data_IF_021792498217
#
_entry.id   IF_021792498217
#
_cell.length_a   1.000
_cell.length_b   1.000
_cell.length_c   1.000
_cell.angle_alpha   90.00
_cell.angle_beta   90.00
_cell.angle_gamma   90.00
#
_symmetry.space_group_name_H-M   'P 1'
#
loop_
_entity.id
_entity.type
_entity.pdbx_description
1 polymer ?
#
# COMPACT_ATOMS: atom_id res chain seq x y z
N UNK A 1 8.21 -15.52 11.36
CA UNK A 1 9.29 -14.12 10.63
C UNK A 1 10.30 -14.19 11.46
N UNK A 2 11.87 -14.40 11.16
CA UNK A 2 13.01 -14.66 12.13
C UNK A 2 12.90 -12.88 11.93
N UNK A 3 13.02 -12.06 13.08
CA UNK A 3 13.39 -10.98 13.21
C UNK A 3 15.11 -10.92 12.64
N UNK A 4 14.74 -9.72 11.56
CA UNK A 4 16.43 -9.91 11.00
C UNK A 4 16.96 -8.57 11.71
N UNK A 5 18.16 -8.52 12.07
CA UNK A 5 18.89 -7.44 12.91
C UNK A 5 19.45 -6.50 12.00
N UNK A 6 18.40 -5.69 11.95
CA UNK A 6 18.70 -4.25 11.64
C UNK A 6 18.24 -2.89 12.03
N UNK A 7 18.62 -2.10 11.67
CA UNK A 7 18.24 -0.18 12.37
C UNK A 7 16.70 -0.25 11.33
N UNK A 8 15.82 -0.60 12.32
CA UNK A 8 14.24 -0.71 11.42
C UNK A 8 13.56 0.97 12.05
N UNK A 9 13.42 1.74 11.04
CA UNK A 9 12.43 2.92 10.85
C UNK A 9 11.44 2.29 10.31
N UNK A 10 9.93 2.26 10.95
CA UNK A 10 8.77 2.05 10.18
C UNK A 10 8.81 0.45 10.12
N UNK A 11 7.60 -0.33 10.89
CA UNK A 11 7.99 -1.54 11.13
C UNK A 11 5.94 -1.73 10.51
N UNK A 12 6.07 -2.24 9.55
CA UNK A 12 4.66 -2.58 9.40
C UNK A 12 4.35 -4.40 9.82
N UNK A 13 2.92 -4.26 10.89
CA UNK A 13 2.85 -5.82 11.03
C UNK A 13 1.45 -6.57 10.04
N UNK A 14 1.84 -7.27 9.68
CA UNK A 14 0.68 -7.94 8.70
C UNK A 14 -0.13 -9.45 9.47
N UNK A 15 -1.53 -8.92 9.94
CA UNK A 15 -1.93 -10.26 10.58
C UNK A 15 -2.96 -10.30 9.76
N UNK A 16 -2.80 -11.62 9.12
CA UNK A 16 -3.58 -12.77 8.02
C UNK A 16 -4.68 -13.85 8.53
N UNK A 17 -3.90 -14.24 9.37
CA UNK A 17 -4.57 -15.79 10.06
C UNK A 17 -6.02 -15.16 10.94
N UNK A 18 -6.95 -16.23 10.97
CA UNK A 18 -8.50 -15.55 11.01
C UNK A 18 -8.06 -16.12 12.63
N UNK A 19 -9.23 -15.87 13.31
CA UNK A 19 -9.13 -16.29 14.91
C UNK A 19 -7.75 -15.81 15.82
N UNK A 20 -6.85 -14.86 15.27
CA UNK A 20 -5.84 -14.16 16.26
C UNK A 20 -6.37 -12.98 17.05
N UNK A 21 -5.57 -12.62 18.23
CA UNK A 21 -5.90 -11.74 18.91
C UNK A 21 -4.44 -10.96 18.74
N UNK A 22 -4.48 -9.78 18.85
CA UNK A 22 -3.50 -8.69 19.22
C UNK A 22 -3.57 -8.03 19.88
N UNK A 23 -2.34 -7.90 21.08
CA UNK A 23 -2.09 -7.57 21.82
C UNK A 23 -1.30 -6.96 23.10
N UNK A 24 -0.85 -6.93 24.43
CA UNK A 24 0.06 -6.37 24.28
C UNK A 24 0.79 -6.99 25.80
N UNK A 25 1.93 -7.45 25.95
CA UNK A 25 2.55 -8.47 27.02
C UNK A 25 3.94 -7.97 27.36
N UNK A 26 4.63 -7.63 28.43
CA UNK A 26 5.79 -7.07 28.87
C UNK A 26 6.13 -6.09 28.15
N UNK A 27 5.26 -5.10 27.76
CA UNK A 27 6.33 -4.07 26.90
C UNK A 27 6.36 -4.20 24.89
N UNK A 28 6.02 -5.44 25.05
CA UNK A 28 5.68 -5.89 23.27
C UNK A 28 4.09 -6.04 22.92
N UNK A 29 4.11 -6.08 21.50
CA UNK A 29 2.86 -6.73 20.93
C UNK A 29 2.89 -7.76 21.01
N UNK A 30 1.87 -8.44 21.14
CA UNK A 30 1.92 -9.89 20.36
C UNK A 30 0.94 -10.18 20.42
N UNK A 31 1.23 -11.58 19.09
CA UNK A 31 -0.30 -12.01 18.47
C UNK A 31 -0.56 -13.40 18.79
N UNK A 32 -1.67 -13.80 18.91
CA UNK A 32 -1.99 -15.15 19.50
C UNK A 32 -2.95 -15.57 18.92
N UNK A 33 -3.02 -17.45 18.42
CA UNK A 33 -3.97 -18.07 18.19
C UNK A 33 -5.43 -18.21 19.30
N UNK A 34 -6.37 -17.60 19.00
CA UNK A 34 -7.42 -18.21 19.99
C UNK A 34 -8.29 -19.22 19.53
N UNK A 35 -7.61 -20.08 18.07
CA UNK A 35 -8.07 -21.52 18.05
C UNK A 35 -7.49 -22.47 18.58
N UNK A 36 -6.60 -22.67 18.79
CA UNK A 36 -5.65 -23.57 19.59
C UNK A 36 -6.48 -24.72 20.76
N UNK A 37 -7.11 -25.33 20.25
CA UNK A 37 -8.12 -26.06 21.13
C UNK A 37 -7.23 -26.68 22.12
N UNK A 38 -5.75 -27.41 22.10
CA UNK A 38 -5.17 -27.47 23.29
C UNK A 38 -5.54 -26.94 24.54
N UNK A 39 -6.09 -25.82 24.81
CA UNK A 39 -6.33 -25.16 26.61
C UNK A 39 -7.87 -25.90 27.06
N UNK A 40 -6.96 -25.99 28.21
CA UNK A 40 -8.10 -27.16 29.19
C UNK A 40 -8.96 -25.91 29.35
N UNK A 41 -10.63 -26.76 28.77
CA UNK A 41 -11.89 -26.15 29.10
C UNK A 41 -11.99 -25.42 30.59
N UNK A 42 -12.28 -23.92 30.43
CA UNK A 42 -12.49 -23.21 31.98
C UNK A 42 -13.49 -24.00 32.68
N UNK A 43 -13.29 -24.87 33.80
CA UNK A 43 -13.94 -24.84 35.44
C UNK A 43 -13.73 -23.78 35.96
N UNK A 44 -14.98 -23.42 36.17
CA UNK A 44 -15.23 -22.02 37.18
C UNK A 44 -14.20 -22.43 38.27
N UNK A 45 -13.27 -21.94 38.73
CA UNK A 45 -12.89 -21.30 39.77
C UNK A 45 -12.02 -19.92 39.48
N UNK A 46 -11.89 -19.31 40.84
CA UNK A 46 -11.57 -18.06 41.13
C UNK A 46 -10.30 -17.21 40.68
N UNK A 47 -9.74 -16.29 40.16
CA UNK A 47 -8.91 -16.06 39.49
C UNK A 47 -7.34 -15.90 40.62
N UNK A 48 -6.52 -16.91 40.69
CA UNK A 48 -4.97 -16.38 41.47
C UNK A 48 -3.95 -16.21 40.31
N UNK A 49 -3.02 -15.36 40.53
CA UNK A 49 -2.02 -14.78 39.32
C UNK A 49 -1.35 -16.27 38.84
N UNK A 50 -1.42 -16.81 38.10
CA UNK A 50 -0.29 -17.64 37.52
C UNK A 50 -0.91 -18.89 36.79
N UNK A 51 -2.11 -18.54 35.68
CA UNK A 51 -2.10 -19.68 34.50
C UNK A 51 -2.30 -19.42 33.77
N UNK A 52 -1.49 -18.59 32.89
CA UNK A 52 -1.89 -18.12 31.29
C UNK A 52 -1.10 -18.88 30.81
N UNK A 53 -1.83 -20.34 30.61
CA UNK A 53 -1.67 -21.24 30.33
C UNK A 53 -2.48 -21.92 29.04
N UNK A 54 -1.88 -21.64 27.96
CA UNK A 54 -2.98 -22.42 26.24
C UNK A 54 -3.01 -21.58 25.07
N UNK A 55 -2.38 -20.72 25.14
CA UNK A 55 -2.84 -19.50 23.96
C UNK A 55 -1.67 -19.68 23.07
N UNK A 56 -1.34 -20.17 22.16
CA UNK A 56 -0.10 -20.28 21.37
C UNK A 56 0.18 -18.78 21.07
N UNK A 57 1.40 -18.24 21.25
CA UNK A 57 2.00 -17.39 20.59
C UNK A 57 2.52 -17.59 19.07
N UNK A 58 2.10 -16.47 18.07
CA UNK A 58 2.06 -16.64 16.64
C UNK A 58 3.45 -15.81 16.91
N UNK A 59 3.81 -14.50 17.32
CA UNK A 59 4.29 -13.38 17.10
C UNK A 59 4.83 -12.45 18.27
N UNK A 60 5.90 -11.59 18.13
CA UNK A 60 5.70 -10.77 19.33
C UNK A 60 7.21 -9.78 18.67
N UNK A 61 6.64 -8.61 18.14
CA UNK A 61 7.19 -7.45 18.41
C UNK A 61 7.32 -6.44 19.29
N UNK A 62 8.91 -6.00 19.37
CA UNK A 62 8.75 -4.25 19.98
C UNK A 62 8.44 -3.38 19.67
N UNK A 63 6.89 -2.46 20.60
CA UNK A 63 6.32 -1.86 20.51
C UNK A 63 6.98 -0.63 19.28
N UNK A 64 8.09 0.09 19.99
CA UNK A 64 8.86 0.69 19.37
C UNK A 64 9.54 0.67 18.13
N UNK A 65 8.74 -0.53 17.37
CA UNK A 65 9.79 -0.39 16.06
C UNK A 65 8.26 -0.75 15.11
N UNK A 66 6.91 -0.64 15.87
CA UNK A 66 5.47 -0.49 15.15
C UNK A 66 4.95 0.50 14.74
N UNK A 67 4.84 0.92 13.56
CA UNK A 67 4.31 2.34 13.35
C UNK A 67 2.39 2.02 12.84
N UNK A 68 2.57 1.01 11.90
CA UNK A 68 1.64 0.30 11.49
C UNK A 68 0.98 -1.82 11.79
N UNK A 69 0.00 -1.65 12.00
CA UNK A 69 -0.90 -2.80 12.12
C UNK A 69 -1.75 -2.74 11.22
N UNK A 70 -1.60 -3.65 10.14
CA UNK A 70 -2.72 -4.42 8.99
C UNK A 70 -3.08 -5.60 9.55
N UNK A 71 -4.43 -5.68 9.88
CA UNK A 71 -5.58 -6.78 10.20
C UNK A 71 -6.53 -7.46 8.76
N UNK A 72 -6.36 -8.20 8.43
CA UNK A 72 -7.51 -9.18 7.57
C UNK A 72 -8.49 -10.29 8.44
N UNK A 73 -9.36 -9.83 7.82
CA UNK A 73 -10.72 -10.48 8.33
C UNK A 73 -11.48 -10.44 10.00
N UNK A 74 -11.24 -11.65 10.49
CA UNK A 74 -11.59 -12.33 12.41
C UNK A 74 -10.25 -11.95 12.64
N UNK A 75 -9.89 -10.75 13.04
CA UNK A 75 -8.85 -10.70 14.28
C UNK A 75 -9.47 -9.95 15.39
N UNK A 76 -9.13 -9.69 16.21
CA UNK A 76 -9.33 -9.18 17.61
C UNK A 76 -8.30 -8.38 18.13
N UNK A 77 -8.68 -7.49 19.05
CA UNK A 77 -7.67 -6.18 19.73
C UNK A 77 -7.99 -6.55 21.11
N UNK A 78 -6.82 -6.59 22.23
CA UNK A 78 -7.69 -6.16 23.24
C UNK A 78 -7.38 -4.94 24.08
N UNK A 79 -8.09 -4.20 25.04
CA UNK A 79 -8.28 -3.19 25.02
C UNK A 79 -7.26 -2.28 25.32
N UNK A 80 -6.00 -2.80 26.18
CA UNK A 80 -4.78 -2.74 26.76
C UNK A 80 -4.15 -2.24 25.08
N UNK A 81 -4.11 -3.13 24.25
CA UNK A 81 -3.85 -2.82 22.75
C UNK A 81 -3.79 -1.15 22.08
N UNK A 82 -5.49 -1.26 22.00
CA UNK A 82 -5.95 -0.14 21.36
C UNK A 82 -5.46 0.88 22.69
N UNK A 83 -5.26 0.86 23.41
CA UNK A 83 -5.00 2.26 24.66
C UNK A 83 -3.25 2.58 24.16
N UNK A 84 -2.41 1.35 24.00
CA UNK A 84 -1.15 1.61 23.55
C UNK A 84 -0.99 2.10 22.40
N UNK A 85 -1.15 1.46 21.25
CA UNK A 85 -1.54 2.20 19.90
C UNK A 85 -1.91 3.60 19.86
N UNK A 86 -2.71 3.91 21.08
CA UNK A 86 -3.41 5.36 20.62
C UNK A 86 -2.13 5.90 21.55
N UNK A 87 -1.07 5.86 22.54
CA UNK A 87 -0.28 6.52 23.46
C UNK A 87 0.68 6.51 22.33
N UNK A 88 1.39 5.43 21.65
CA UNK A 88 2.60 5.14 21.02
C UNK A 88 2.71 5.54 19.31
N UNK A 89 1.45 6.04 18.83
CA UNK A 89 0.96 6.67 17.82
C UNK A 89 0.88 5.47 16.56
N UNK A 90 0.66 4.19 17.29
CA UNK A 90 0.84 2.78 15.98
C UNK A 90 -0.47 3.28 15.45
N UNK A 91 -0.68 3.26 14.01
CA UNK A 91 -2.08 3.02 13.28
C UNK A 91 -2.35 1.59 12.98
N UNK A 92 -3.85 1.50 12.68
CA UNK A 92 -4.20 0.21 12.38
C UNK A 92 -5.23 -0.12 11.63
N UNK A 93 -4.81 -0.41 10.70
CA UNK A 93 -5.82 -0.45 9.41
C UNK A 93 -6.89 -2.14 9.68
N UNK A 94 -7.78 -2.22 9.27
CA UNK A 94 -8.49 -3.25 8.81
C UNK A 94 -9.27 -3.64 7.87
N UNK A 95 -9.22 -4.77 7.13
CA UNK A 95 -9.54 -5.42 6.49
C UNK A 95 -10.22 -6.25 6.24
N UNK A 96 -11.11 -6.61 5.33
CA UNK A 96 -12.12 -8.22 5.04
C UNK A 96 -10.87 -8.95 4.60
N UNK A 97 -11.17 -10.06 4.96
CA UNK A 97 -10.18 -11.39 4.95
C UNK A 97 -9.79 -11.33 3.05
N UNK A 98 -9.80 -11.03 2.32
CA UNK A 98 -9.83 -10.27 1.24
C UNK A 98 -9.42 -9.07 0.64
N UNK A 99 -8.60 -8.45 1.38
CA UNK A 99 -7.53 -7.21 1.57
C UNK A 99 -8.89 -5.95 1.26
N UNK A 100 -10.01 -5.85 1.85
CA UNK A 100 -11.17 -4.71 1.11
C UNK A 100 -10.85 -4.02 2.27
N UNK A 101 -10.91 -3.01 2.25
CA UNK A 101 -10.57 -1.89 3.29
C UNK A 101 -11.89 -1.43 3.95
N UNK A 102 -11.79 -1.42 5.44
CA UNK A 102 -13.02 -1.43 6.20
C UNK A 102 -12.82 -0.36 7.12
N UNK A 103 -12.05 0.01 7.50
CA UNK A 103 -11.58 1.22 8.71
C UNK A 103 -9.66 1.12 8.74
N UNK A 104 -9.73 2.29 9.78
CA UNK A 104 -8.70 2.29 10.21
C UNK A 104 -9.24 2.99 11.84
N UNK A 105 -8.12 2.48 13.12
CA UNK A 105 -7.65 2.98 14.32
C UNK A 105 -6.91 4.43 13.68
N UNK A 106 -6.85 5.54 13.89
CA UNK A 106 -5.85 6.45 13.95
C UNK A 106 -5.43 7.35 14.83
N UNK A 107 -4.52 7.41 16.04
CA UNK A 107 -4.05 7.41 17.22
C UNK A 107 -4.15 9.28 16.96
N UNK A 108 -5.01 10.26 17.98
CA UNK A 108 -5.31 11.74 17.64
C UNK A 108 -4.10 12.39 18.30
N UNK A 109 -3.34 11.94 18.78
CA UNK A 109 -2.11 13.06 19.56
C UNK A 109 -1.24 13.37 18.73
N UNK A 110 -1.61 13.87 17.28
CA UNK A 110 -0.40 13.85 16.22
C UNK A 110 -1.09 14.48 14.83
N UNK A 111 -2.23 15.74 15.44
CA UNK A 111 -3.25 16.12 14.52
C UNK A 111 -2.54 17.41 14.54
N UNK A 112 -2.42 18.16 13.21
CA UNK A 112 -2.19 19.26 12.63
C UNK A 112 -2.92 20.16 12.36
N UNK A 113 -3.47 20.97 12.99
CA UNK A 113 -4.88 21.50 12.02
C UNK A 113 -4.20 22.20 10.96
N UNK A 114 -3.11 22.97 10.82
CA UNK A 114 -2.39 23.79 9.84
C UNK A 114 -2.60 23.12 8.61
N UNK A 115 -2.06 22.28 8.63
CA UNK A 115 -2.02 20.68 7.37
C UNK A 115 -3.16 20.79 6.67
N UNK A 116 -4.24 20.14 7.71
CA UNK A 116 -5.36 20.07 6.90
C UNK A 116 -5.88 21.27 6.31
N UNK A 117 -5.82 22.57 7.02
CA UNK A 117 -6.26 24.04 6.45
C UNK A 117 -5.46 24.28 5.17
N UNK A 118 -4.65 23.91 5.56
CA UNK A 118 -3.80 24.30 4.05
C UNK A 118 -4.30 23.38 2.95
N UNK A 119 -4.83 22.12 2.88
CA UNK A 119 -4.70 20.88 2.02
C UNK A 119 -6.43 21.48 1.95
N UNK A 120 -7.25 22.25 2.83
CA UNK A 120 -8.71 22.34 2.65
C UNK A 120 -8.75 23.93 1.28
N UNK A 121 -7.73 24.39 1.61
CA UNK A 121 -7.88 25.51 0.60
C UNK A 121 -6.96 25.51 -0.22
N UNK A 122 -6.22 24.60 -0.90
CA UNK A 122 -5.63 24.41 -2.04
C UNK A 122 -6.64 25.03 -3.08
N UNK A 123 -6.18 26.31 -3.90
CA UNK A 123 -6.98 26.23 -5.33
C UNK A 123 -6.93 25.34 -6.42
N UNK A 124 -7.59 25.70 -7.24
CA UNK A 124 -8.17 23.92 -8.43
C UNK A 124 -6.86 24.90 -9.25
N UNK A 125 -6.03 25.65 -9.27
CA UNK A 125 -4.44 25.68 -10.15
C UNK A 125 -3.42 24.61 -9.47
N UNK A 126 -3.35 24.88 -7.94
CA UNK A 126 -2.60 23.93 -7.06
C UNK A 126 -2.62 22.68 -7.20
N UNK A 127 -4.08 22.16 -7.20
CA UNK A 127 -4.61 20.95 -7.01
C UNK A 127 -3.93 20.17 -8.17
N UNK A 128 -4.04 20.78 -9.60
CA UNK A 128 -3.99 20.74 -11.06
C UNK A 128 -2.32 20.47 -11.13
N UNK A 129 -1.80 21.40 -10.42
CA UNK A 129 0.00 21.26 -10.85
C UNK A 129 0.43 19.82 -9.79
N UNK A 130 -0.56 19.82 -8.35
CA UNK A 130 0.12 18.68 -7.82
C UNK A 130 -0.63 16.73 -8.80
N UNK A 131 -1.65 17.06 -9.49
CA UNK A 131 -1.80 16.07 -9.93
C UNK A 131 -1.30 15.54 -11.53
N UNK A 132 -0.59 16.85 -12.28
CA UNK A 132 -0.04 17.02 -13.21
C UNK A 132 1.78 15.77 -12.83
N UNK A 133 2.05 16.34 -11.85
CA UNK A 133 3.02 15.87 -11.30
C UNK A 133 2.91 13.88 -10.82
N UNK A 134 2.22 13.96 -10.39
CA UNK A 134 2.02 12.52 -10.26
C UNK A 134 1.29 11.59 -11.31
N UNK A 135 0.95 11.95 -12.17
CA UNK A 135 0.28 11.40 -13.52
C UNK A 135 1.51 11.72 -14.41
N UNK A 136 2.66 12.61 -14.73
CA UNK A 136 3.73 12.21 -15.36
C UNK A 136 4.74 11.70 -14.92
N UNK A 137 4.80 11.24 -13.64
CA UNK A 137 5.70 10.30 -13.12
C UNK A 137 5.27 8.74 -13.53
N UNK A 138 3.51 8.97 -13.41
CA UNK A 138 2.64 7.47 -13.21
C UNK A 138 3.53 6.99 -15.07
N UNK A 139 3.31 7.86 -16.32
CA UNK A 139 3.60 8.10 -17.45
C UNK A 139 4.86 7.23 -17.92
N UNK A 140 5.87 8.12 -16.97
CA UNK A 140 7.57 8.14 -17.17
C UNK A 140 7.76 7.02 -16.87
N UNK A 141 7.29 6.74 -15.31
CA UNK A 141 7.60 4.82 -14.24
C UNK A 141 6.71 3.60 -15.45
N UNK A 142 6.01 3.92 -16.02
CA UNK A 142 5.31 2.79 -16.83
C UNK A 142 6.25 2.82 -17.97
N UNK A 143 6.39 4.05 -18.55
CA UNK A 143 7.58 3.95 -19.92
C UNK A 143 8.68 2.79 -19.41
N UNK A 144 9.53 3.80 -18.28
CA UNK A 144 10.87 2.80 -17.65
C UNK A 144 10.52 1.38 -17.56
N UNK A 145 9.26 1.09 -16.81
CA UNK A 145 9.27 -0.37 -16.21
C UNK A 145 9.16 -1.43 -17.79
N UNK A 146 8.18 -1.39 -19.05
CA UNK A 146 8.97 -1.86 -20.06
C UNK A 146 9.66 -1.80 -20.69
N UNK A 147 10.29 -0.54 -20.61
CA UNK A 147 12.11 -0.31 -20.78
C UNK A 147 12.93 -1.29 -20.28
N UNK A 148 12.79 -1.61 -19.33
CA UNK A 148 13.69 -2.28 -18.43
C UNK A 148 13.36 -4.04 -18.54
N UNK A 149 11.90 -4.19 -19.40
CA UNK A 149 11.81 -5.50 -19.71
C UNK A 149 12.12 -5.65 -21.54
N UNK A 150 12.67 -4.65 -22.14
CA UNK A 150 13.36 -5.04 -23.45
C UNK A 150 11.69 -4.65 -24.47
N UNK A 151 10.57 -4.38 -23.66
CA UNK A 151 9.81 -3.20 -24.74
C UNK A 151 10.41 -2.28 -25.63
N UNK A 152 9.80 -2.67 -27.06
CA UNK A 152 10.31 -1.48 -27.75
C UNK A 152 9.22 -0.49 -27.99
N UNK A 153 9.36 0.61 -28.58
CA UNK A 153 8.23 1.86 -29.46
C UNK A 153 7.74 2.24 -27.92
N UNK A 154 8.03 2.48 -27.20
CA UNK A 154 7.58 3.28 -25.73
C UNK A 154 7.33 4.45 -26.38
N UNK A 155 7.57 5.08 -27.66
CA UNK A 155 7.83 7.04 -27.48
C UNK A 155 6.06 7.55 -27.29
N UNK A 156 5.34 6.71 -27.80
CA UNK A 156 4.27 7.41 -27.72
C UNK A 156 3.99 7.54 -25.70
N UNK A 157 4.83 6.71 -24.81
CA UNK A 157 3.97 7.00 -23.53
C UNK A 157 5.08 8.26 -23.47
N UNK A 158 6.17 8.44 -23.43
CA UNK A 158 7.63 9.82 -23.78
C UNK A 158 6.39 11.03 -24.52
N UNK A 159 5.62 10.81 -25.44
CA UNK A 159 4.61 12.46 -25.86
C UNK A 159 3.36 12.40 -24.99
N UNK A 160 3.35 11.53 -23.99
CA UNK A 160 1.75 11.52 -23.85
C UNK A 160 2.09 11.99 -22.30
N UNK A 161 3.38 11.94 -21.68
CA UNK A 161 4.27 12.25 -20.68
C UNK A 161 4.25 13.77 -20.68
N UNK A 162 4.80 14.08 -21.62
CA UNK A 162 5.24 15.62 -21.96
C UNK A 162 4.26 16.82 -22.17
N UNK A 163 2.79 15.79 -23.21
CA UNK A 163 1.81 16.76 -23.17
C UNK A 163 1.42 16.84 -21.58
N UNK A 164 0.96 16.08 -20.70
CA UNK A 164 0.51 16.56 -19.31
C UNK A 164 1.16 17.73 -18.88
N UNK A 165 1.96 18.45 -19.44
CA UNK A 165 2.84 19.87 -18.79
C UNK A 165 1.79 20.94 -19.30
N UNK A 166 1.05 20.76 -20.47
CA UNK A 166 0.21 21.40 -21.46
C UNK A 166 -0.99 21.56 -21.23
N UNK A 167 -1.74 20.25 -20.31
CA UNK A 167 -2.88 20.63 -20.31
C UNK A 167 -3.56 21.36 -19.25
N UNK A 168 -4.81 21.73 -18.99
CA UNK A 168 -5.28 23.02 -18.48
C UNK A 168 -6.16 22.73 -17.44
N UNK A 169 -6.88 21.40 -17.83
CA UNK A 169 -7.87 20.95 -16.96
C UNK A 169 -7.79 19.86 -16.01
N UNK A 170 -8.83 19.12 -14.82
CA UNK A 170 -8.26 17.72 -14.95
C UNK A 170 -8.61 16.80 -15.61
N UNK A 171 -10.01 17.61 -16.26
CA UNK A 171 -10.86 16.35 -17.31
C UNK A 171 -9.65 16.34 -18.84
N UNK A 172 -8.92 17.22 -19.16
CA UNK A 172 -7.95 16.78 -20.13
C UNK A 172 -6.76 16.11 -19.61
N UNK A 173 -6.41 15.89 -18.57
CA UNK A 173 -5.33 15.26 -17.60
C UNK A 173 -5.88 13.98 -17.71
N UNK A 174 -7.11 13.43 -17.13
CA UNK A 174 -7.78 12.36 -17.40
C UNK A 174 -7.41 11.75 -18.65
N UNK A 175 -7.54 12.49 -19.47
CA UNK A 175 -7.95 12.17 -21.20
C UNK A 175 -6.33 11.59 -21.33
N UNK A 176 -5.14 12.73 -21.11
CA UNK A 176 -4.23 11.86 -21.51
C UNK A 176 -3.57 10.86 -20.40
N UNK A 177 -3.88 10.59 -19.36
CA UNK A 177 -3.76 9.15 -18.36
C UNK A 177 -4.67 8.44 -18.79
N UNK A 178 -6.01 8.30 -19.47
CA UNK A 178 -6.48 7.14 -20.18
C UNK A 178 -5.36 6.67 -20.78
N UNK A 179 -5.22 7.36 -22.02
CA UNK A 179 -4.49 7.32 -23.59
C UNK A 179 -3.41 6.69 -22.96
N UNK A 180 -2.57 7.00 -22.17
CA UNK A 180 -1.00 6.44 -21.39
C UNK A 180 -1.49 4.99 -21.11
N UNK A 181 -2.29 5.01 -19.73
CA UNK A 181 -2.91 3.44 -19.25
C UNK A 181 -3.19 2.50 -20.57
N UNK A 182 -3.96 2.85 -21.74
CA UNK A 182 -3.75 2.08 -22.46
C UNK A 182 -3.12 1.43 -23.09
N UNK A 183 -2.52 2.36 -23.45
CA UNK A 183 -0.92 1.84 -24.07
C UNK A 183 0.21 1.73 -23.37
N UNK A 184 -0.02 1.58 -21.96
CA UNK A 184 0.70 0.66 -21.41
C UNK A 184 0.41 -0.99 -21.03
N UNK A 185 -0.96 -0.77 -20.54
CA UNK A 185 -1.54 -1.98 -20.49
C UNK A 185 -1.78 -2.92 -22.01
N UNK A 186 -1.90 -2.39 -22.87
CA UNK A 186 -1.23 -3.26 -24.41
C UNK A 186 -0.45 -3.41 -24.61
N UNK A 187 0.44 -3.37 -23.68
CA UNK A 187 2.08 -3.85 -23.83
C UNK A 187 2.65 -4.75 -22.60
N UNK A 188 1.51 -5.16 -21.50
CA UNK A 188 2.12 -5.59 -20.50
C UNK A 188 2.27 -6.90 -20.48
N UNK A 189 1.63 -7.67 -21.69
CA UNK A 189 1.79 -9.17 -21.96
C UNK A 189 3.40 -9.43 -22.27
N UNK A 190 4.19 -8.13 -22.82
CA UNK A 190 5.53 -8.67 -23.67
C UNK A 190 6.28 -8.56 -22.13
N UNK A 191 6.22 -8.64 -21.04
CA UNK A 191 6.78 -8.04 -20.21
C UNK A 191 6.50 -10.21 -19.03
N UNK A 192 5.73 -10.49 -19.33
CA UNK A 192 4.92 -11.95 -18.51
C UNK A 192 5.93 -13.16 -19.36
N UNK A 193 6.07 -14.00 -18.21
CA UNK A 193 6.73 -15.47 -18.30
C UNK A 193 5.58 -16.44 -19.18
N UNK A 194 6.06 -16.75 -20.34
CA UNK A 194 5.17 -18.13 -21.39
C UNK A 194 4.64 -18.40 -20.40
N UNK A 195 2.78 -18.75 -20.87
CA UNK A 195 1.93 -19.81 -20.51
C UNK A 195 1.15 -18.48 -19.42
N UNK A 196 1.39 -17.56 -19.67
CA UNK A 196 0.75 -15.97 -18.60
C UNK A 196 0.29 -15.16 -20.35
N UNK A 197 -1.07 -14.54 -20.24
CA UNK A 197 -1.15 -13.52 -21.04
C UNK A 197 -2.66 -12.91 -20.39
N UNK A 198 -2.06 -11.59 -21.18
CA UNK A 198 -2.76 -10.52 -20.33
C UNK A 198 -3.39 -9.57 -21.96
N UNK A 199 -4.87 -9.17 -22.12
CA UNK A 199 -5.06 -8.75 -23.06
C UNK A 199 -5.64 -7.09 -22.59
N UNK A 200 -6.05 -7.15 -21.55
CA UNK A 200 -6.64 -5.69 -21.23
C UNK A 200 -6.75 -5.42 -19.55
N UNK A 201 -6.55 -4.35 -19.20
CA UNK A 201 -6.70 -3.93 -17.65
C UNK A 201 -8.58 -3.84 -17.35
N UNK A 202 -8.97 -4.88 -16.59
CA UNK A 202 -10.54 -5.10 -15.83
C UNK A 202 -10.33 -5.27 -14.69
N UNK A 203 -11.38 -4.64 -13.69
CA UNK A 203 -11.10 -4.13 -12.45
C UNK A 203 -12.33 -4.65 -11.61
N UNK A 204 -13.62 -5.04 -12.26
CA UNK A 204 -14.89 -5.32 -11.43
C UNK A 204 -15.78 -5.79 -11.97
N UNK A 205 -15.89 -7.30 -11.87
CA UNK A 205 -14.58 -8.19 -11.32
C UNK A 205 -13.47 -8.06 -12.69
N UNK A 206 -12.49 -8.76 -11.62
CA UNK A 206 -11.08 -9.10 -12.62
C UNK A 206 -11.43 -10.13 -13.24
N UNK A 207 -11.24 -10.24 -14.68
CA UNK A 207 -11.79 -11.46 -15.51
C UNK A 207 -10.20 -11.92 -15.63
N UNK A 208 -9.41 -12.38 -15.41
CA UNK A 208 -8.21 -13.10 -15.25
C UNK A 208 -7.40 -13.12 -14.11
N UNK A 209 -6.42 -13.71 -14.22
CA UNK A 209 -5.53 -14.04 -13.08
C UNK A 209 -4.39 -12.49 -12.57
N UNK A 210 -3.96 -12.05 -13.56
CA UNK A 210 -3.49 -11.10 -13.51
C UNK A 210 -3.98 -9.56 -13.06
N UNK A 211 -5.18 -9.43 -13.62
CA UNK A 211 -6.26 -8.40 -13.05
C UNK A 211 -6.29 -8.42 -11.93
N UNK A 212 -6.32 -9.88 -11.27
CA UNK A 212 -6.85 -10.06 -9.96
C UNK A 212 -5.68 -9.93 -8.84
N UNK A 213 -4.65 -10.21 -9.55
CA UNK A 213 -3.14 -9.90 -8.76
C UNK A 213 -3.00 -8.25 -8.55
N UNK A 214 -2.76 -7.91 -9.86
CA UNK A 214 -2.66 -6.21 -9.91
C UNK A 214 -3.67 -5.56 -8.91
N UNK A 215 -5.03 -5.80 -9.06
CA UNK A 215 -6.26 -4.81 -7.74
C UNK A 215 -5.56 -5.34 -6.47
N UNK A 216 -5.24 -6.92 -6.49
CA UNK A 216 -4.93 -7.28 -4.81
C UNK A 216 -3.95 -6.41 -4.37
N UNK A 217 -3.01 -6.21 -5.47
CA UNK A 217 -1.82 -5.40 -5.28
C UNK A 217 -1.65 -3.82 -5.16
N UNK A 218 -2.99 -3.24 -5.92
CA UNK A 218 -3.42 -1.51 -5.79
C UNK A 218 -3.75 -1.86 -4.35
N UNK A 219 -4.89 -2.83 -3.69
CA UNK A 219 -5.19 -2.33 -2.41
C UNK A 219 -4.02 -2.48 -1.19
N UNK A 220 -3.02 -3.44 -1.31
CA UNK A 220 -1.85 -3.21 -0.37
C UNK A 220 -1.05 -1.99 -0.46
N UNK A 221 -1.19 -1.61 -1.98
CA UNK A 221 -0.14 -0.56 -2.22
C UNK A 221 -0.81 0.65 -1.47
N UNK A 222 -2.48 1.15 -1.96
CA UNK A 222 -3.15 2.07 -1.27
C UNK A 222 -3.87 2.04 0.23
N UNK A 223 -2.95 0.69 1.28
CA UNK A 223 -3.22 0.56 2.38
C UNK A 223 -1.72 1.52 3.17
N UNK A 224 -0.91 1.33 2.54
CA UNK A 224 0.60 1.88 2.69
C UNK A 224 0.66 3.21 2.45
N UNK A 225 0.26 4.15 0.99
CA UNK A 225 0.38 5.29 0.83
C UNK A 225 -1.27 5.96 2.22
N UNK A 226 -2.11 4.92 2.25
CA UNK A 226 -3.42 6.06 3.48
C UNK A 226 -2.28 5.75 4.97
N UNK A 227 -1.63 5.07 5.51
CA UNK A 227 -1.28 4.97 6.42
C UNK A 227 -0.04 5.84 6.41
N UNK A 228 0.58 6.15 5.52
CA UNK A 228 1.63 7.56 5.38
C UNK A 228 0.82 8.97 5.07
N UNK A 229 -0.24 8.71 4.49
CA UNK A 229 -0.99 10.31 4.25
C UNK A 229 -1.85 10.41 6.18
N UNK A 230 -1.57 9.49 6.89
CA UNK A 230 -2.71 9.43 7.87
C UNK A 230 -1.75 9.99 8.91
N UNK A 231 -0.51 9.49 9.20
CA UNK A 231 0.71 9.73 9.88
C UNK A 231 1.33 11.21 9.94
N UNK A 232 1.32 11.58 8.52
CA UNK A 232 1.52 13.06 8.27
C UNK A 232 0.15 14.04 8.39
N UNK A 233 -1.09 13.63 9.04
CA UNK A 233 -1.95 14.53 9.16
C UNK A 233 -2.77 14.98 7.70
N UNK A 234 -2.52 14.92 6.54
CA UNK A 234 -3.00 14.46 5.16
C UNK A 234 -4.05 13.82 5.47
N UNK A 235 -5.84 14.46 4.91
CA UNK A 235 -6.94 13.75 4.46
C UNK A 235 -6.89 13.26 3.57
N UNK A 236 -6.57 11.82 3.30
CA UNK A 236 -6.44 11.10 2.43
C UNK A 236 -7.56 11.07 1.44
N UNK A 237 -8.74 11.77 2.12
CA UNK A 237 -10.40 11.36 0.98
C UNK A 237 -10.29 13.05 0.19
N UNK A 238 -9.75 13.92 0.62
CA UNK A 238 -9.21 15.23 -0.09
C UNK A 238 -8.38 15.19 -1.34
N UNK A 239 -8.66 14.96 -2.53
CA UNK A 239 -8.35 14.66 -3.67
C UNK A 239 -7.92 15.64 -4.54
N UNK A 240 -6.60 15.92 -5.31
CA UNK A 240 -6.30 16.41 -6.02
C UNK A 240 -6.70 15.95 -7.62
N UNK A 241 -6.53 14.78 -7.88
CA UNK A 241 -6.98 14.53 -9.37
C UNK A 241 -8.13 13.52 -9.47
N UNK A 242 -8.37 12.50 -8.92
CA UNK A 242 -9.58 12.21 -8.35
C UNK A 242 -10.37 12.70 -7.87
N UNK A 243 -12.17 12.44 -8.54
CA UNK A 243 -13.04 13.41 -7.54
C UNK A 243 -13.30 12.71 -6.53
N UNK A 244 -14.14 13.24 -5.43
CA UNK A 244 -14.22 12.63 -4.44
C UNK A 244 -15.75 12.04 -4.30
N UNK A 245 -15.22 11.25 -3.43
CA UNK A 245 -17.01 10.39 -3.66
C UNK A 245 -16.93 9.51 -2.17
N UNK A 246 -18.11 9.83 -1.57
CA UNK A 246 -18.23 8.80 -0.70
C UNK A 246 -17.55 7.41 -0.31
N UNK A 247 -16.88 7.51 0.62
CA UNK A 247 -16.11 6.30 1.27
C UNK A 247 -14.68 5.89 0.89
N UNK A 248 -14.04 6.96 -0.58
CA UNK A 248 -12.79 7.07 -1.34
C UNK A 248 -11.92 7.91 -1.17
N UNK A 249 -10.93 7.39 -0.76
CA UNK A 249 -9.92 7.66 -0.71
C UNK A 249 -9.01 8.68 -1.33
N UNK A 250 -9.60 9.41 -2.35
CA UNK A 250 -9.16 10.29 -3.21
C UNK A 250 -7.48 10.49 -3.46
N UNK A 251 -7.19 11.15 -2.58
CA UNK A 251 -5.74 11.43 -2.49
C UNK A 251 -4.81 9.99 -2.46
N UNK A 252 -5.38 9.21 -1.31
CA UNK A 252 -4.72 7.71 -1.47
C UNK A 252 -4.06 7.30 -3.02
N UNK A 253 -5.49 7.37 -3.34
CA UNK A 253 -5.59 6.67 -5.24
C UNK A 253 -5.16 8.04 -6.04
N UNK A 254 -4.90 9.24 -5.55
CA UNK A 254 -3.95 10.12 -6.18
C UNK A 254 -2.46 9.75 -5.92
N UNK A 255 -1.96 9.82 -4.90
CA UNK A 255 -0.59 9.65 -4.85
C UNK A 255 0.13 8.21 -5.04
N UNK A 256 -1.20 6.95 -5.08
CA UNK A 256 -1.12 6.07 -5.38
C UNK A 256 0.00 5.67 -7.23
N UNK A 257 -0.64 6.56 -7.68
CA UNK A 257 -0.60 6.55 -9.46
C UNK A 257 1.38 6.60 -9.61
N UNK A 258 2.07 7.19 -8.90
CA UNK A 258 3.40 7.32 -9.20
C UNK A 258 3.48 5.83 -8.78
N UNK A 259 3.00 5.33 -8.06
CA UNK A 259 3.72 3.89 -7.72
C UNK A 259 3.01 2.92 -8.47
N UNK A 260 2.19 2.66 -9.30
CA UNK A 260 1.69 1.90 -9.60
C UNK A 260 2.51 1.17 -10.31
N UNK A 261 2.85 1.45 -11.80
CA UNK A 261 3.99 0.94 -12.61
C UNK A 261 5.34 0.38 -11.99
N UNK A 262 6.13 1.21 -11.08
CA UNK A 262 7.64 1.13 -10.81
C UNK A 262 7.14 -0.15 -9.35
N UNK A 263 6.12 0.07 -8.47
CA UNK A 263 6.06 -0.79 -7.71
C UNK A 263 5.11 -1.94 -7.47
N UNK A 264 3.80 -1.78 -8.34
CA UNK A 264 2.96 -2.80 -7.96
C UNK A 264 3.24 -3.58 -9.09
N UNK A 265 2.83 -2.97 -10.54
CA UNK A 265 3.19 -4.08 -12.00
C UNK A 265 4.39 -4.77 -12.03
N UNK A 266 5.31 -4.17 -11.53
CA UNK A 266 6.71 -4.85 -11.47
C UNK A 266 6.53 -6.03 -10.55
N UNK A 267 5.79 -5.61 -9.05
CA UNK A 267 5.62 -6.89 -8.47
C UNK A 267 5.26 -7.87 -8.73
N UNK A 268 3.75 -7.84 -9.60
CA UNK A 268 3.17 -8.87 -10.33
C UNK A 268 3.83 -9.47 -10.79
N UNK A 269 4.09 -9.03 -12.10
CA UNK A 269 5.26 -9.61 -13.00
C UNK A 269 6.40 -10.13 -12.28
N UNK A 270 6.87 -9.81 -11.65
CA UNK A 270 7.84 -10.67 -10.77
C UNK A 270 7.38 -11.99 -10.04
N UNK A 271 6.61 -11.68 -9.45
CA UNK A 271 5.75 -13.09 -9.21
C UNK A 271 5.22 -14.02 -9.83
N UNK A 272 5.00 -13.66 -10.76
CA UNK A 272 4.46 -14.59 -12.20
C UNK A 272 5.77 -15.21 -13.09
N UNK A 273 6.43 -14.12 -13.38
CA UNK A 273 8.14 -14.94 -13.63
C UNK A 273 8.80 -15.26 -13.30
N UNK A 274 8.98 -15.44 -12.26
CA UNK A 274 9.34 -16.55 -10.80
C UNK A 274 8.80 -17.72 -10.64
N UNK A 275 7.89 -17.58 -11.26
CA UNK A 275 6.78 -18.72 -10.38
C UNK A 275 6.49 -18.70 -9.10
N UNK A 276 6.51 -18.06 -8.87
CA UNK A 276 5.99 -17.67 -7.37
C UNK A 276 4.95 -18.06 -7.30
N UNK A 277 4.24 -17.48 -8.16
CA UNK A 277 2.55 -17.73 -8.34
C UNK A 277 1.99 -18.63 -9.34
N UNK A 278 1.29 -19.31 -9.68
CA UNK A 278 1.06 -20.24 -10.46
C UNK A 278 -0.39 -20.13 -10.68
N UNK A 279 -0.92 -20.84 -11.92
CA UNK A 279 -1.95 -20.61 -12.36
C UNK A 279 -3.43 -21.36 -11.43
N UNK A 280 -2.82 -22.45 -10.82
CA UNK A 280 -3.12 -23.73 -9.90
C UNK A 280 -3.24 -22.79 -8.48
N UNK A 281 -3.16 -21.38 -8.05
CA UNK A 281 -3.03 -20.94 -7.16
C UNK A 281 -4.28 -20.08 -7.21
N UNK A 282 -5.43 -20.24 -8.10
CA UNK A 282 -6.37 -19.51 -7.95
C UNK A 282 -7.93 -20.08 -8.21
N UNK A 283 -8.86 -19.45 -7.39
CA UNK A 283 -9.91 -19.91 -7.01
C UNK A 283 -10.28 -20.06 -8.57
N UNK A 284 -11.91 -20.46 -9.47
CA UNK A 284 -12.43 -20.10 -10.12
C UNK A 284 -13.08 -18.85 -10.68
N UNK A 285 -13.02 -18.16 -9.79
CA UNK A 285 -13.39 -17.05 -9.77
C UNK A 285 -12.15 -15.69 -9.79
N UNK A 286 -11.10 -16.15 -10.45
CA UNK A 286 -9.86 -15.48 -10.35
C UNK A 286 -9.03 -14.78 -9.36
N UNK A 287 -9.95 -15.21 -7.84
CA UNK A 287 -8.97 -14.99 -7.01
C UNK A 287 -8.20 -15.89 -6.05
N UNK A 288 -7.34 -15.63 -5.47
CA UNK A 288 -5.93 -16.39 -4.63
C UNK A 288 -6.69 -17.52 -3.92
N UNK A 289 -6.38 -18.52 -3.65
CA UNK A 289 -6.49 -19.23 -2.78
C UNK A 289 -5.98 -19.21 -1.42
N UNK A 290 -6.80 -19.39 -0.29
CA UNK A 290 -6.96 -18.51 0.98
C UNK A 290 -5.29 -18.91 1.69
N UNK A 291 -4.85 -20.24 1.67
CA UNK A 291 -3.34 -20.82 1.99
C UNK A 291 -2.48 -19.60 1.40
N UNK A 292 -2.72 -19.40 0.06
CA UNK A 292 -1.88 -18.80 -0.90
C UNK A 292 -1.97 -17.00 -0.60
N UNK A 293 -3.32 -16.51 -0.35
CA UNK A 293 -3.09 -15.33 0.40
C UNK A 293 -1.82 -14.64 1.07
N UNK A 294 -1.53 -16.08 2.38
CA UNK A 294 -0.92 -15.57 3.54
C UNK A 294 0.68 -15.57 2.63
N UNK A 295 0.83 -16.08 2.11
CA UNK A 295 2.37 -16.32 0.94
C UNK A 295 2.23 -15.12 -0.13
N UNK A 296 1.26 -14.44 -0.45
CA UNK A 296 1.39 -13.21 -1.27
C UNK A 296 1.85 -11.83 -0.60
N UNK A 297 1.26 -11.90 0.61
CA UNK A 297 1.01 -11.28 2.09
C UNK A 297 2.65 -10.74 2.41
N UNK A 298 3.27 -12.13 2.43
CA UNK A 298 4.70 -12.20 3.17
C UNK A 298 5.64 -11.64 2.12
N UNK A 299 4.90 -12.04 0.73
CA UNK A 299 6.18 -11.59 -0.16
C UNK A 299 6.05 -10.04 -0.69
N UNK A 300 4.74 -9.40 -0.33
CA UNK A 300 4.43 -7.83 -0.66
C UNK A 300 5.17 -7.59 0.30
N UNK A 301 4.97 -7.11 1.76
CA UNK A 301 5.89 -7.42 2.82
C UNK A 301 7.52 -7.05 2.63
N UNK A 302 7.85 -8.41 2.48
CA UNK A 302 9.36 -8.53 1.69
C UNK A 302 9.92 -7.57 0.69
N UNK A 303 8.92 -7.39 -0.54
CA UNK A 303 9.35 -6.38 -1.63
C UNK A 303 9.05 -5.16 -1.22
N UNK A 304 8.57 -5.06 0.13
CA UNK A 304 8.44 -3.25 0.21
C UNK A 304 9.38 -2.95 1.25
N UNK A 305 10.48 -3.87 1.61
CA UNK A 305 11.49 -3.77 2.38
C UNK A 305 12.87 -4.02 1.87
N UNK A 306 13.11 -4.21 0.39
CA UNK A 306 13.86 -3.82 -0.69
C UNK A 306 14.38 -2.45 -1.05
N UNK A 307 15.22 -2.56 -0.61
CA UNK A 307 15.95 -0.68 -0.73
C UNK A 307 16.36 -0.84 -2.40
N UNK A 308 15.84 0.44 -2.76
CA UNK A 308 16.77 1.32 -4.27
C UNK A 308 17.21 2.25 -3.93
N UNK A 309 18.20 3.03 -4.86
CA UNK A 309 18.24 4.23 -5.17
C UNK A 309 17.33 5.44 -5.13
N UNK A 310 16.77 6.17 -4.21
CA UNK A 310 15.50 6.82 -4.35
C UNK A 310 16.56 7.69 -5.30
N UNK A 311 15.69 8.32 -6.20
CA UNK A 311 15.89 9.44 -7.96
C UNK A 311 16.17 10.39 -7.83
N UNK A 312 15.45 11.15 -6.33
CA UNK A 312 15.79 12.55 -5.86
C UNK A 312 16.35 13.10 -4.83
N UNK A 313 16.62 11.77 -4.04
CA UNK A 313 17.23 12.16 -2.96
C UNK A 313 18.96 11.19 -2.91
N UNK A 314 18.87 10.46 -4.16
CA UNK A 314 20.53 9.91 -4.49
C UNK A 314 21.04 9.39 -3.20
N UNK A 315 20.31 8.48 -2.30
CA UNK A 315 20.65 7.49 -1.35
C UNK A 315 19.19 6.43 -0.92
N UNK A 316 20.12 5.68 -0.41
CA UNK A 316 19.22 4.41 -0.76
C UNK A 316 17.83 4.18 0.55
N UNK A 317 16.99 3.96 0.31
CA UNK A 317 15.45 3.69 0.99
C UNK A 317 15.04 2.33 0.59
N UNK A 318 14.01 2.12 1.35
CA UNK A 318 13.14 1.13 1.59
C UNK A 318 12.12 1.79 0.33
N UNK A 319 11.00 0.73 -0.20
CA UNK A 319 9.84 1.32 -1.16
C UNK A 319 8.93 2.01 0.03
N UNK A 320 8.99 1.52 0.95
CA UNK A 320 8.43 1.85 2.54
C UNK A 320 8.19 3.38 2.80
N UNK A 321 9.81 3.08 2.70
CA UNK A 321 10.45 4.95 3.20
C UNK A 321 10.19 5.70 2.22
N UNK A 322 10.18 5.28 0.90
CA UNK A 322 9.87 6.15 -0.11
C UNK A 322 8.25 6.79 -0.24
N UNK A 323 7.72 5.85 -0.11
CA UNK A 323 5.86 6.26 0.11
C UNK A 323 6.19 7.34 0.85
N UNK A 324 6.43 7.39 2.31
CA UNK A 324 6.69 7.93 3.61
C UNK A 324 7.36 9.47 3.30
N UNK A 325 8.03 9.46 2.44
CA UNK A 325 9.42 10.62 1.79
C UNK A 325 8.22 11.67 0.95
N UNK A 326 7.81 10.93 -0.23
CA UNK A 326 6.73 11.02 -0.97
C UNK A 326 5.46 11.66 -0.24
N UNK A 327 5.09 11.62 0.78
CA UNK A 327 3.97 12.22 0.98
C UNK A 327 4.31 12.91 2.01
N UNK A 328 5.78 13.67 2.26
CA UNK A 328 6.33 14.30 3.66
C UNK A 328 6.75 15.53 2.36
N UNK A 329 6.90 15.31 0.84
CA UNK A 329 7.03 15.69 0.16
C UNK A 329 5.71 16.91 -0.51
N UNK A 330 4.60 16.43 -0.91
CA UNK A 330 3.05 16.17 -0.70
C UNK A 330 3.08 17.06 0.29
N UNK A 331 3.03 17.32 1.32
CA UNK A 331 2.58 17.81 2.42
C UNK A 331 3.34 19.45 2.50
N UNK A 332 4.30 19.01 2.23
CA UNK A 332 5.48 19.98 2.43
C UNK A 332 5.21 21.34 1.15
N UNK A 333 4.59 20.56 -0.26
CA UNK A 333 3.97 21.63 -1.38
C UNK A 333 3.17 21.63 -0.83
N UNK A 334 2.13 21.37 -0.56
CA UNK A 334 0.60 21.60 0.29
C UNK A 334 0.77 22.78 1.38
N UNK A 335 1.57 22.30 2.03
CA UNK A 335 1.57 24.00 3.20
C UNK A 335 2.54 24.87 2.64
N UNK A 336 3.17 25.36 1.63
CA UNK A 336 3.78 25.80 0.65
C UNK A 336 5.33 26.17 1.60
N UNK A 337 6.01 24.95 1.85
CA UNK A 337 7.21 25.12 2.16
C UNK A 337 7.87 24.64 1.57
N UNK A 338 7.37 23.87 -0.05
CA UNK A 338 8.24 23.61 -1.21
C UNK A 338 7.24 24.34 -2.60
N UNK A 339 8.25 25.48 -3.24
CA UNK A 339 7.28 25.62 -4.45
C UNK A 339 6.49 24.76 -5.61
N UNK A 340 7.29 23.32 -5.61
CA UNK A 340 7.06 22.31 -6.70
C UNK A 340 6.88 20.79 -5.94
N UNK A 341 5.84 19.94 -5.71
CA UNK A 341 6.01 18.34 -6.28
C UNK A 341 6.49 17.97 -6.69
N UNK A 342 7.50 16.95 -6.07
CA UNK A 342 8.22 16.30 -6.87
C UNK A 342 7.98 14.77 -6.73
N UNK A 343 7.28 14.21 -7.63
CA UNK A 343 6.64 12.76 -7.88
C UNK A 343 7.82 11.83 -7.86
N UNK A 344 8.28 10.49 -7.34
CA UNK A 344 9.00 9.64 -7.21
C UNK A 344 8.80 9.31 -9.04
N UNK A 345 9.63 9.34 -9.87
CA UNK A 345 10.35 9.17 -11.38
C UNK A 345 11.28 8.46 -11.62
N UNK A 346 11.50 7.12 -11.85
CA UNK A 346 12.62 6.34 -12.38
C UNK A 346 13.29 6.68 -13.95
N UNK A 347 14.25 6.64 -13.43
CA UNK A 347 15.56 7.11 -14.80
C UNK A 347 15.40 5.45 -15.74
N UNK A 348 15.72 5.27 -17.10
CA UNK A 348 15.81 4.34 -17.62
C UNK A 348 17.10 3.08 -17.21
#
# INVERSE_FOLDING_TARGET
MKATEGVFDDSVVYVTKQGTQVGVQGGRIVVRDLNDESAPSQTHESPTESSQSGVEVLATFPREQVDTVNVFGGVNFTTPFLARASTDGIVLNYFSQHGQYRGSFVPEQNTIAEVRRAQYALSTAAELALAKSMIAAKIRNARTVLGRKGVRGTDTLRELGEKVTHVNSKDELRGVEGDAAARYFSRLDETLADGWTFETRTTRPPEDHINSLLSLTYVFMKNEVLSALRQLNLDPFLGVFHADRHGRPSLALDLLEEFRPAFCDTFVTRLINRGTITHDDFRRDNHLNDDVFSTYAEKFDSYMEEAFTHPYFDYRVTRREAIRQQTILLRKAITGELDNYHALEFDH
#
